data_IF_399528638450
#
_entry.id   IF_399528638450
#
_cell.length_a   1.000
_cell.length_b   1.000
_cell.length_c   1.000
_cell.angle_alpha   90.00
_cell.angle_beta   90.00
_cell.angle_gamma   90.00
#
_symmetry.space_group_name_H-M   'P 1'
#
loop_
_entity.id
_entity.type
_entity.pdbx_description
1 polymer ?
#
# COMPACT_ATOMS: atom_id res chain seq x y z
N UNK A 1 3.37 -9.97 13.06
CA UNK A 1 4.39 -10.39 12.33
C UNK A 1 3.50 -10.98 10.97
N UNK A 2 4.13 -10.49 10.17
CA UNK A 2 3.39 -10.77 8.84
C UNK A 2 3.53 -12.62 8.29
N UNK A 3 1.96 -12.86 7.69
CA UNK A 3 1.66 -14.14 7.58
C UNK A 3 3.09 -14.88 6.31
N UNK A 4 3.12 -15.93 6.46
CA UNK A 4 3.67 -16.53 5.41
C UNK A 4 2.93 -16.45 3.84
N UNK A 5 3.37 -15.98 2.76
CA UNK A 5 2.99 -15.77 1.73
C UNK A 5 3.21 -16.96 0.43
N UNK A 6 3.21 -17.94 0.28
CA UNK A 6 3.77 -19.03 -0.53
C UNK A 6 3.53 -18.43 -1.94
N UNK A 7 4.46 -18.39 -3.24
CA UNK A 7 5.05 -18.13 -4.24
C UNK A 7 3.96 -17.78 -5.27
N UNK A 8 3.30 -19.07 -5.22
CA UNK A 8 2.11 -19.22 -6.13
C UNK A 8 0.78 -18.43 -5.91
N UNK A 9 0.80 -17.99 -4.22
CA UNK A 9 -0.26 -17.07 -4.15
C UNK A 9 -0.02 -15.49 -4.35
N UNK A 10 1.17 -15.20 -3.94
CA UNK A 10 1.76 -13.68 -4.13
C UNK A 10 1.93 -13.95 -5.78
N UNK A 11 2.11 -14.72 -7.15
CA UNK A 11 1.72 -14.61 -8.65
C UNK A 11 0.65 -14.71 -8.88
N UNK A 12 0.17 -15.16 -8.16
CA UNK A 12 -1.80 -14.93 -8.09
C UNK A 12 -2.08 -13.60 -7.80
N UNK A 13 -2.19 -13.29 -6.45
CA UNK A 13 -2.45 -11.92 -6.16
C UNK A 13 -1.83 -10.63 -7.44
N UNK A 14 -0.87 -11.20 -7.13
CA UNK A 14 -0.04 -9.86 -8.46
C UNK A 14 -0.57 -9.56 -9.58
N UNK A 15 -1.41 -10.90 -10.01
CA UNK A 15 -2.31 -10.69 -11.75
C UNK A 15 -3.43 -10.21 -11.25
N UNK A 16 -4.03 -10.38 -10.21
CA UNK A 16 -5.38 -9.75 -10.00
C UNK A 16 -5.64 -8.65 -10.33
N UNK A 17 -6.71 -8.10 -10.93
CA UNK A 17 -7.16 -6.75 -11.47
C UNK A 17 -7.07 -5.45 -10.10
N UNK A 18 -6.49 -4.48 -10.38
CA UNK A 18 -6.71 -3.12 -9.43
C UNK A 18 -7.42 -3.53 -8.30
N UNK A 19 -8.95 -3.60 -8.72
CA UNK A 19 -9.92 -3.24 -7.94
C UNK A 19 -10.49 -4.93 -6.94
N UNK A 20 -9.89 -6.35 -7.35
CA UNK A 20 -9.67 -7.00 -6.48
C UNK A 20 -8.32 -7.55 -6.08
N UNK A 21 -7.51 -6.56 -6.20
CA UNK A 21 -5.96 -6.30 -5.23
C UNK A 21 -6.41 -5.39 -3.71
N UNK A 22 -7.60 -4.72 -4.52
CA UNK A 22 -7.96 -3.54 -3.34
C UNK A 22 -8.49 -4.05 -2.62
N UNK A 23 -9.54 -4.87 -3.01
CA UNK A 23 -10.86 -5.63 -1.96
C UNK A 23 -9.24 -6.79 -1.11
N UNK A 24 -8.67 -7.28 -1.57
CA UNK A 24 -7.58 -8.28 -1.41
C UNK A 24 -6.63 -7.33 0.15
N UNK A 25 -6.12 -5.65 -0.37
CA UNK A 25 -5.32 -4.88 0.68
C UNK A 25 -6.14 -4.77 1.72
N UNK A 26 -7.63 -4.38 1.40
CA UNK A 26 -8.51 -4.11 2.81
C UNK A 26 -8.43 -4.71 3.82
N UNK A 27 -8.83 -6.21 3.22
CA UNK A 27 -8.94 -7.21 4.41
C UNK A 27 -7.80 -7.97 4.85
N UNK A 28 -6.64 -7.94 4.20
CA UNK A 28 -5.24 -8.45 4.58
C UNK A 28 -5.18 -6.84 5.85
N UNK A 29 -5.37 -6.02 5.85
CA UNK A 29 -5.00 -4.69 6.30
C UNK A 29 -6.10 -4.98 7.79
N UNK A 30 -7.21 -5.19 7.67
CA UNK A 30 -8.45 -5.20 8.81
C UNK A 30 -8.02 -6.29 9.47
N UNK A 31 -7.29 -7.83 8.98
CA UNK A 31 -7.21 -8.92 9.35
C UNK A 31 -5.87 -8.99 10.36
N UNK A 32 -4.85 -8.19 9.97
CA UNK A 32 -3.03 -8.21 10.43
C UNK A 32 -2.74 -6.80 11.12
N UNK A 33 -3.76 -5.44 10.79
CA UNK A 33 -3.58 -4.30 11.06
C UNK A 33 -2.24 -3.77 11.02
N UNK A 34 -1.91 -4.10 9.72
CA UNK A 34 -0.76 -3.63 9.39
C UNK A 34 -0.65 -2.99 7.90
N UNK A 35 -0.50 -1.82 7.44
CA UNK A 35 0.05 -1.31 6.21
C UNK A 35 1.93 -1.06 6.00
N UNK A 36 2.04 -1.36 4.77
CA UNK A 36 3.33 -1.84 4.22
C UNK A 36 3.54 -0.37 3.30
N UNK A 37 4.46 0.20 3.78
CA UNK A 37 5.23 1.07 2.99
C UNK A 37 6.84 0.76 2.85
N UNK A 38 7.68 1.38 1.48
CA UNK A 38 8.67 1.16 1.45
C UNK A 38 9.21 2.58 2.50
N UNK A 39 10.76 2.47 2.67
CA UNK A 39 11.07 3.38 3.42
C UNK A 39 12.97 3.11 3.05
N UNK A 40 13.46 3.97 2.98
CA UNK A 40 15.39 3.91 2.70
C UNK A 40 15.81 5.03 4.15
N UNK A 41 17.10 5.15 3.85
CA UNK A 41 17.93 5.85 4.71
C UNK A 41 17.39 7.75 4.57
N UNK A 42 16.67 7.91 3.15
CA UNK A 42 16.54 9.25 3.38
C UNK A 42 14.80 9.53 3.33
N UNK A 43 13.94 8.61 3.83
CA UNK A 43 12.67 8.75 4.50
C UNK A 43 12.20 7.44 3.66
N UNK A 44 10.12 8.36 3.41
CA UNK A 44 9.62 7.05 2.78
C UNK A 44 9.71 7.40 1.73
N UNK A 45 9.28 6.26 0.61
CA UNK A 45 8.74 6.22 -1.01
C UNK A 45 8.01 7.15 -1.30
N UNK A 46 7.78 8.26 -1.99
CA UNK A 46 7.48 8.75 -2.65
C UNK A 46 7.29 8.85 -4.27
N UNK A 47 6.23 8.59 -4.78
CA UNK A 47 6.32 8.56 -6.53
C UNK A 47 4.94 9.29 -7.25
N UNK A 48 5.52 9.98 -7.83
CA UNK A 48 4.46 10.61 -8.95
C UNK A 48 3.81 9.70 -9.56
N UNK A 49 2.44 9.64 -9.93
CA UNK A 49 1.49 8.90 -10.46
C UNK A 49 0.71 9.99 -10.79
N UNK A 50 0.51 10.18 -11.96
CA UNK A 50 -0.45 11.05 -12.90
C UNK A 50 -0.68 12.40 -12.66
N UNK A 51 0.84 12.46 -12.30
CA UNK A 51 0.96 13.89 -11.68
C UNK A 51 1.00 14.64 -10.24
N UNK A 52 0.52 13.63 -9.50
CA UNK A 52 0.29 13.98 -8.04
C UNK A 52 1.15 13.34 -7.19
N UNK A 53 1.70 13.50 -5.99
CA UNK A 53 2.26 12.95 -5.44
C UNK A 53 1.47 11.67 -4.41
N UNK A 54 2.46 10.64 -4.76
CA UNK A 54 1.50 9.23 -4.00
C UNK A 54 2.43 8.50 -3.23
N UNK A 55 1.83 8.17 -2.30
CA UNK A 55 2.46 7.50 -1.35
C UNK A 55 2.26 5.78 -1.87
N UNK A 56 3.04 5.22 -2.22
CA UNK A 56 2.70 3.68 -2.14
C UNK A 56 2.84 2.79 -1.15
N UNK A 57 1.44 1.79 -1.10
CA UNK A 57 1.15 0.97 0.32
C UNK A 57 0.36 -0.44 -0.55
N UNK A 58 0.96 -1.43 1.00
CA UNK A 58 0.82 -2.96 0.08
C UNK A 58 0.03 -3.59 1.59
N UNK A 59 -0.78 -4.65 1.26
CA UNK A 59 -0.82 -5.57 2.87
C UNK A 59 0.35 -6.29 3.37
N UNK A 60 1.19 -6.87 2.75
CA UNK A 60 2.47 -7.39 2.52
C UNK A 60 3.58 -7.33 2.05
N UNK A 61 5.22 -7.28 3.28
CA UNK A 61 6.08 -6.73 2.63
C UNK A 61 7.05 -7.65 1.37
N UNK A 62 6.38 -8.73 1.14
CA UNK A 62 6.75 -9.01 0.01
C UNK A 62 6.54 -8.41 -1.43
N UNK A 63 5.18 -7.80 -1.15
CA UNK A 63 4.86 -7.23 -2.37
C UNK A 63 5.62 -5.91 -2.42
N UNK A 64 5.61 -4.89 -1.34
CA UNK A 64 6.47 -3.89 -1.36
C UNK A 64 7.93 -3.71 -1.53
N UNK A 65 8.55 -5.29 -1.59
CA UNK A 65 9.82 -5.73 -1.59
C UNK A 65 9.93 -6.10 -3.33
N UNK A 66 9.18 -6.95 -3.67
CA UNK A 66 9.08 -6.93 -4.68
C UNK A 66 8.99 -5.86 -5.92
N UNK A 67 8.72 -4.69 -5.28
CA UNK A 67 8.12 -3.28 -6.15
C UNK A 67 9.25 -2.64 -6.22
N UNK A 68 10.34 -2.81 -4.73
CA UNK A 68 10.97 -1.86 -4.37
C UNK A 68 12.12 -2.32 -5.78
N UNK A 69 12.52 -1.74 -7.33
CA UNK A 69 13.41 -2.31 -8.26
C UNK A 69 13.78 -0.90 -8.42
N UNK A 70 15.04 -0.89 -9.45
CA UNK A 70 15.72 0.06 -9.92
C UNK A 70 15.89 1.08 -9.00
N UNK A 71 15.36 2.28 -8.99
CA UNK A 71 15.66 3.59 -8.48
C UNK A 71 15.42 3.67 -6.58
N UNK A 72 14.45 2.35 -6.08
CA UNK A 72 13.34 2.05 -4.94
C UNK A 72 14.24 0.92 -4.80
N UNK A 73 15.51 0.33 -5.27
CA UNK A 73 16.22 -0.96 -4.79
C UNK A 73 16.63 -1.47 -3.62
N UNK A 74 16.94 0.29 -2.96
CA UNK A 74 17.86 0.52 -1.68
C UNK A 74 16.84 0.70 -0.67
N UNK A 75 15.10 1.22 -1.01
CA UNK A 75 13.88 1.17 -0.03
C UNK A 75 13.66 -0.73 0.29
N UNK A 76 13.00 -0.19 2.22
CA UNK A 76 13.27 -2.09 2.80
C UNK A 76 11.85 -1.60 3.06
N UNK A 77 10.67 -2.92 3.05
CA UNK A 77 9.55 -2.58 3.54
C UNK A 77 9.49 -2.32 4.75
N UNK A 78 8.59 -1.55 5.32
CA UNK A 78 8.43 -0.97 6.48
C UNK A 78 6.87 -0.95 6.79
N UNK A 79 6.69 -1.68 8.36
CA UNK A 79 5.49 -1.74 8.75
C UNK A 79 5.54 -0.35 9.21
N UNK A 80 3.60 -0.22 9.41
CA UNK A 80 3.32 0.79 9.79
C UNK A 80 1.75 0.51 10.64
N UNK A 81 1.46 0.70 11.67
CA UNK A 81 0.37 0.26 12.50
C UNK A 81 -1.16 0.83 12.06
N UNK A 82 -1.99 0.21 12.07
CA UNK A 82 -3.38 0.34 11.16
C UNK A 82 -3.71 1.55 12.48
N UNK A 83 -3.47 1.80 13.51
CA UNK A 83 -4.11 3.00 14.11
C UNK A 83 -3.41 3.94 14.10
N UNK A 84 -1.74 3.90 13.91
CA UNK A 84 -0.82 4.90 13.38
C UNK A 84 -1.47 5.31 12.10
N UNK A 85 -1.62 4.55 10.71
CA UNK A 85 -2.66 5.03 9.67
C UNK A 85 -3.72 5.85 9.86
N UNK A 86 -4.72 5.94 10.59
CA UNK A 86 -5.90 6.24 10.94
C UNK A 86 -5.66 7.24 11.75
N UNK A 87 -4.81 7.64 12.71
CA UNK A 87 -4.31 8.87 13.57
C UNK A 87 -3.90 9.70 12.91
N UNK A 88 -3.10 9.51 12.25
CA UNK A 88 -1.42 10.44 11.95
C UNK A 88 -1.37 10.28 10.38
N UNK A 89 -1.07 9.07 9.86
CA UNK A 89 -1.24 9.44 8.31
C UNK A 89 -2.10 9.68 7.79
N UNK A 90 -3.46 9.64 7.69
CA UNK A 90 -4.69 9.87 7.05
C UNK A 90 -4.51 11.49 7.51
N UNK A 91 -4.74 12.27 8.78
CA UNK A 91 -4.67 13.27 8.39
C UNK A 91 -3.53 14.47 8.37
N UNK A 92 -2.35 13.23 8.19
CA UNK A 92 -1.09 13.85 7.66
C UNK A 92 -0.90 14.07 5.94
N UNK A 93 -1.27 13.02 5.12
CA UNK A 93 -1.36 13.00 4.14
C UNK A 93 -2.19 14.01 3.68
N UNK A 94 -3.63 13.99 4.07
CA UNK A 94 -4.64 14.97 3.75
C UNK A 94 -3.95 16.73 3.58
N UNK A 95 -3.62 16.86 5.11
CA UNK A 95 -2.74 18.16 4.76
C UNK A 95 -1.62 18.73 4.20
N UNK A 96 -0.55 17.58 3.51
CA UNK A 96 0.17 17.66 2.56
C UNK A 96 -0.10 17.17 1.23
N UNK A 97 -1.20 17.29 0.58
CA UNK A 97 -1.97 16.77 -0.50
C UNK A 97 -1.62 15.47 -1.06
N UNK A 98 -1.23 14.70 -0.21
CA UNK A 98 -0.34 13.34 -0.60
C UNK A 98 -1.84 12.55 -1.16
N UNK A 99 -1.64 11.73 -2.32
CA UNK A 99 -2.41 10.69 -2.02
C UNK A 99 -1.47 9.38 -1.94
N UNK A 100 -2.36 8.07 -2.03
CA UNK A 100 -2.26 6.86 -1.78
C UNK A 100 -2.26 6.11 -3.13
N UNK A 101 -0.92 5.56 -3.61
CA UNK A 101 -1.37 4.63 -4.40
C UNK A 101 -1.00 3.41 -3.73
N UNK A 102 -2.72 2.36 -3.35
CA UNK A 102 -3.06 1.05 -3.67
C UNK A 102 -2.29 0.01 -4.06
N UNK A 103 -1.86 -0.78 -3.85
CA UNK A 103 -0.97 -1.76 -4.18
C UNK A 103 -0.82 -1.78 -5.13
N UNK A 104 0.17 -0.93 -5.63
CA UNK A 104 0.87 -1.34 -7.42
C UNK A 104 2.01 -1.94 -7.41
N UNK A 105 2.05 -2.62 -8.65
CA UNK A 105 2.50 -3.55 -9.27
C UNK A 105 3.39 -3.20 -10.37
N UNK A 106 4.51 -4.13 -10.81
CA UNK A 106 5.49 -3.78 -11.44
C UNK A 106 5.06 -3.79 -12.62
N UNK A 107 3.98 -4.55 -13.13
CA UNK A 107 2.96 -4.61 -14.25
C UNK A 107 2.17 -3.68 -15.12
N UNK A 108 3.05 -2.97 -16.36
CA UNK A 108 3.10 -1.67 -16.71
C UNK A 108 1.47 -1.32 -17.52
N UNK A 109 0.60 -2.55 -17.63
CA UNK A 109 -0.84 -2.22 -17.74
C UNK A 109 -1.49 -1.96 -16.74
N UNK A 110 -1.03 -2.14 -15.46
CA UNK A 110 -2.04 -2.15 -14.26
C UNK A 110 -1.21 -1.36 -12.67
N UNK A 111 -0.90 -0.18 -13.08
CA UNK A 111 -0.23 0.92 -11.83
C UNK A 111 -0.74 0.99 -10.66
N UNK A 112 -1.81 0.07 -10.24
CA UNK A 112 -2.69 0.49 -9.34
C UNK A 112 -3.52 1.14 -9.15
N UNK A 113 -4.42 1.60 -7.84
CA UNK A 113 -5.37 2.57 -7.74
C UNK A 113 -4.85 3.45 -6.81
N UNK A 114 -4.78 4.66 -7.38
CA UNK A 114 -4.43 6.47 -6.45
C UNK A 114 -6.00 6.47 -6.24
N UNK A 115 -6.08 6.80 -4.85
CA UNK A 115 -7.27 7.70 -3.98
C UNK A 115 -6.51 8.21 -2.96
N UNK A 116 -7.35 9.45 -2.38
CA UNK A 116 -6.95 10.04 -1.26
C UNK A 116 -7.01 8.80 0.30
N UNK A 117 -6.10 9.88 1.39
CA UNK A 117 -6.15 9.18 2.46
C UNK A 117 -7.39 8.63 3.23
N UNK A 118 -8.10 9.47 2.71
CA UNK A 118 -9.25 9.88 3.31
C UNK A 118 -10.73 8.51 3.05
N UNK A 119 -10.74 8.38 2.09
CA UNK A 119 -11.04 7.62 0.86
C UNK A 119 -10.45 6.08 1.57
N UNK A 120 -9.09 5.69 1.49
CA UNK A 120 -8.39 4.58 1.83
C UNK A 120 -9.19 4.44 3.34
N UNK A 121 -9.16 5.57 4.28
CA UNK A 121 -9.35 5.62 5.86
C UNK A 121 -10.82 5.12 5.87
N UNK A 122 -11.94 5.29 5.09
CA UNK A 122 -13.37 5.38 5.25
C UNK A 122 -13.77 3.41 4.71
N UNK A 123 -12.72 3.33 3.34
CA UNK A 123 -13.07 1.63 3.02
C UNK A 123 -12.20 0.80 4.35
N UNK A 124 -11.09 1.31 5.00
CA UNK A 124 -10.43 0.01 5.65
C UNK A 124 -11.86 0.67 7.74
N UNK A 125 -12.15 1.01 7.59
CA UNK A 125 -13.17 1.43 8.77
C UNK A 125 -15.09 0.95 8.23
N UNK A 126 -15.24 0.92 7.19
CA UNK A 126 -16.32 -0.22 6.44
C UNK A 126 -16.29 -1.49 6.63
N UNK A 127 -15.01 -2.00 6.46
CA UNK A 127 -14.71 -3.20 6.33
C UNK A 127 -14.66 -3.97 7.64
N UNK A 128 -14.29 -3.14 8.95
CA UNK A 128 -13.78 -3.16 10.10
C UNK A 128 -15.36 -2.96 10.67
N UNK A 129 -16.43 -2.71 10.49
CA UNK A 129 -17.27 -2.21 11.04
C UNK A 129 -18.37 -3.51 10.65
N UNK A 130 -18.64 -4.50 9.47
CA UNK A 130 -19.57 -4.83 9.32
C UNK A 130 -19.92 -6.34 10.02
#
# INVERSE_FOLDING_TARGET
>A
MSYPLDPAQFQRISRLPASARFDEFVNRICEHQQVWGLRSSNGWAVVDAEGDDCFPVWPHPDFAAAWAVNDLADCKPQAIDLDAWLSRWTPGMDKDGTLVLVFPTNDDDDEGMVMSASELEDALLGAMGG
#
